data_IF_529797211371
#
_entry.id   IF_529797211371
#
_cell.length_a   1.000
_cell.length_b   1.000
_cell.length_c   1.000
_cell.angle_alpha   90.00
_cell.angle_beta   90.00
_cell.angle_gamma   90.00
#
_symmetry.space_group_name_H-M   'P 1'
#
loop_
_entity.id
_entity.type
_entity.pdbx_description
1 polymer ?
#
# COMPACT_ATOMS: atom_id res chain seq x y z
N UNK A 1 -17.42 6.79 -18.44
CA UNK A 1 -17.05 5.82 -17.31
C UNK A 1 -15.61 4.82 -17.72
N UNK A 2 -14.36 5.81 -17.37
CA UNK A 2 -13.31 4.93 -18.00
C UNK A 2 -13.06 4.27 -16.84
N UNK A 3 -13.06 2.65 -16.43
CA UNK A 3 -12.39 1.72 -15.75
C UNK A 3 -11.24 1.68 -15.83
N UNK A 4 -10.41 1.80 -14.78
CA UNK A 4 -9.00 1.39 -14.66
C UNK A 4 -9.01 0.43 -14.63
N UNK A 5 -8.77 -0.50 -15.29
CA UNK A 5 -8.39 -1.43 -15.81
C UNK A 5 -7.14 -1.72 -15.39
N UNK A 6 -6.08 -2.15 -14.69
CA UNK A 6 -5.08 -2.67 -14.19
C UNK A 6 -4.76 -3.71 -14.99
N UNK A 7 -3.97 -4.10 -16.16
CA UNK A 7 -3.77 -5.32 -16.95
C UNK A 7 -2.69 -5.93 -16.18
N UNK A 8 -2.69 -6.19 -15.03
CA UNK A 8 -1.98 -7.45 -14.16
C UNK A 8 -2.20 -8.42 -13.60
N UNK A 9 -2.20 -9.34 -14.45
CA UNK A 9 -2.64 -11.10 -13.52
C UNK A 9 -1.63 -11.13 -12.66
N UNK A 10 -0.73 -9.88 -11.80
CA UNK A 10 -0.16 -10.05 -10.79
C UNK A 10 -1.05 -9.93 -9.36
N UNK A 11 -1.87 -8.41 -9.65
CA UNK A 11 -2.42 -7.94 -8.80
C UNK A 11 -3.27 -8.66 -8.58
N UNK A 12 -3.13 -9.67 -7.23
CA UNK A 12 -4.02 -10.36 -6.31
C UNK A 12 -5.23 -9.40 -5.87
N UNK A 13 -6.51 -10.12 -6.04
CA UNK A 13 -7.64 -9.16 -5.24
C UNK A 13 -7.02 -8.87 -3.82
N UNK A 14 -7.05 -7.78 -2.69
CA UNK A 14 -6.68 -8.11 -1.49
C UNK A 14 -8.30 -8.22 -0.80
N UNK A 15 -8.01 -8.62 0.03
CA UNK A 15 -9.86 -9.18 0.92
C UNK A 15 -9.45 -8.16 1.82
N UNK A 16 -10.58 -6.94 1.33
CA UNK A 16 -11.05 -5.58 1.60
C UNK A 16 -11.82 -5.89 3.39
N UNK A 17 -11.92 -6.56 3.65
CA UNK A 17 -12.49 -7.50 5.04
C UNK A 17 -12.13 -6.58 6.13
N UNK A 18 -12.69 -5.99 6.95
CA UNK A 18 -12.05 -4.91 8.53
C UNK A 18 -12.86 -5.22 9.26
N UNK A 19 -12.37 -5.56 10.14
CA UNK A 19 -13.30 -5.86 11.54
C UNK A 19 -13.21 -4.41 12.21
N UNK A 20 -14.14 -4.28 13.21
CA UNK A 20 -14.74 -3.20 13.99
C UNK A 20 -15.21 -3.60 15.29
N UNK A 21 -14.99 -2.90 16.26
CA UNK A 21 -15.31 -3.47 17.83
C UNK A 21 -15.66 -1.81 18.35
N UNK A 22 -16.90 -1.77 18.69
CA UNK A 22 -17.77 -0.80 19.98
C UNK A 22 -18.12 -1.19 20.77
N UNK A 23 -17.24 -0.34 21.98
CA UNK A 23 -17.37 -0.78 23.29
C UNK A 23 -18.05 0.01 23.98
N UNK A 24 -19.27 -0.40 25.05
CA UNK A 24 -19.28 0.53 25.95
C UNK A 24 -18.98 -0.45 27.60
N UNK A 25 -19.33 0.74 28.21
CA UNK A 25 -19.17 0.01 29.91
C UNK A 25 -19.48 -1.40 30.00
N UNK A 26 -20.77 -2.21 28.97
CA UNK A 26 -21.44 -3.29 29.53
C UNK A 26 -21.48 -4.23 28.63
N UNK A 27 -21.06 -3.80 27.26
CA UNK A 27 -20.99 -4.39 26.02
C UNK A 27 -20.43 -4.20 24.96
N UNK A 28 -20.01 -5.13 24.55
CA UNK A 28 -19.24 -5.02 23.14
C UNK A 28 -20.00 -5.25 21.64
N UNK A 29 -19.72 -4.69 20.77
CA UNK A 29 -20.39 -5.13 19.54
C UNK A 29 -19.64 -5.31 18.79
N UNK A 30 -19.41 -6.20 17.65
CA UNK A 30 -18.64 -6.60 16.83
C UNK A 30 -19.24 -6.73 15.22
N UNK A 31 -18.30 -6.00 14.39
CA UNK A 31 -18.98 -5.52 13.10
C UNK A 31 -17.91 -6.03 12.12
N UNK A 32 -18.60 -6.18 10.85
CA UNK A 32 -17.18 -6.63 9.84
C UNK A 32 -17.78 -5.29 8.60
N UNK A 33 -16.41 -5.15 8.59
CA UNK A 33 -17.10 -3.93 7.15
C UNK A 33 -16.33 -4.94 6.04
N UNK A 34 -16.70 -4.65 4.13
CA UNK A 34 -15.88 -5.23 3.52
C UNK A 34 -16.83 -4.03 2.15
N UNK A 35 -15.81 -4.13 1.08
CA UNK A 35 -15.95 -3.60 -0.25
C UNK A 35 -16.54 -4.69 -1.18
N UNK A 36 -17.29 -4.37 -2.30
CA UNK A 36 -18.37 -5.32 -2.84
C UNK A 36 -18.11 -4.85 -4.05
N UNK A 37 -17.55 -3.54 -4.56
CA UNK A 37 -17.32 -2.97 -5.78
C UNK A 37 -17.16 -1.35 -5.72
N UNK A 38 -16.45 -0.82 -6.88
CA UNK A 38 -15.59 0.25 -6.11
C UNK A 38 -15.63 1.36 -5.00
N UNK A 39 -17.88 1.82 -5.55
CA UNK A 39 -18.05 2.65 -4.73
C UNK A 39 -19.00 2.07 -3.81
N UNK A 40 -19.23 0.79 -3.34
CA UNK A 40 -20.09 0.11 -2.45
C UNK A 40 -19.50 -0.42 -1.37
N UNK A 41 -19.99 -0.32 -0.13
CA UNK A 41 -19.18 -0.59 0.59
C UNK A 41 -20.01 -0.98 1.95
N UNK A 42 -20.15 -2.28 2.79
CA UNK A 42 -20.96 -3.08 3.60
C UNK A 42 -20.62 -2.74 4.62
N UNK A 43 -21.54 -2.97 6.11
CA UNK A 43 -21.01 -3.18 7.13
C UNK A 43 -22.28 -4.29 7.39
N UNK A 44 -21.45 -5.13 8.68
CA UNK A 44 -22.88 -5.85 9.16
C UNK A 44 -22.31 -6.79 10.46
N UNK A 45 -23.14 -6.35 11.40
CA UNK A 45 -22.79 -6.89 13.25
C UNK A 45 -22.90 -8.30 12.66
N UNK A 46 -21.60 -8.99 13.33
CA UNK A 46 -21.60 -10.05 13.83
C UNK A 46 -22.53 -10.45 14.93
N UNK A 47 -21.92 -9.85 16.15
CA UNK A 47 -21.80 -10.53 17.31
C UNK A 47 -21.85 -9.14 18.08
N UNK A 48 -23.19 -9.59 19.28
CA UNK A 48 -23.01 -8.84 20.49
C UNK A 48 -22.35 -9.44 21.76
N UNK A 49 -21.87 -8.92 23.16
CA UNK A 49 -21.19 -9.47 23.65
C UNK A 49 -21.74 -8.76 24.82
N UNK A 50 -22.14 -9.48 26.20
CA UNK A 50 -22.59 -8.68 27.15
C UNK A 50 -20.94 -8.86 28.48
N UNK A 51 -20.26 -8.14 28.64
CA UNK A 51 -18.84 -7.84 29.18
C UNK A 51 -18.83 -8.62 31.01
N UNK A 52 -20.16 -8.37 31.57
CA UNK A 52 -20.25 -8.84 32.40
C UNK A 52 -20.56 -10.25 33.03
N UNK A 53 -20.46 -10.33 32.16
CA UNK A 53 -21.65 -11.93 31.54
C UNK A 53 -20.03 -12.99 31.27
N UNK A 54 -19.30 -13.88 32.13
CA UNK A 54 -18.43 -14.40 31.80
C UNK A 54 -18.24 -15.64 31.02
N UNK A 55 -19.11 -15.68 30.38
CA UNK A 55 -19.58 -16.64 29.38
C UNK A 55 -19.53 -16.09 28.02
N UNK A 56 -19.86 -14.86 27.68
CA UNK A 56 -20.00 -13.73 26.83
C UNK A 56 -18.60 -13.26 26.96
N UNK A 57 -17.73 -12.65 27.74
CA UNK A 57 -16.75 -12.21 27.84
C UNK A 57 -15.85 -13.26 27.36
N UNK A 58 -15.65 -14.54 27.44
CA UNK A 58 -14.77 -15.42 26.98
C UNK A 58 -14.96 -15.85 25.64
N UNK A 59 -16.67 -15.67 24.76
CA UNK A 59 -16.68 -15.89 23.45
C UNK A 59 -15.76 -14.59 22.74
N UNK A 60 -16.03 -13.33 23.11
CA UNK A 60 -15.72 -12.29 22.82
C UNK A 60 -14.50 -11.93 22.77
N UNK A 61 -13.63 -12.74 23.67
CA UNK A 61 -11.84 -12.68 23.81
C UNK A 61 -11.37 -13.84 22.90
N UNK A 62 -12.09 -14.80 22.53
CA UNK A 62 -11.89 -16.14 21.32
C UNK A 62 -12.01 -15.43 19.96
N UNK A 63 -13.18 -14.27 19.78
CA UNK A 63 -13.34 -13.84 18.42
C UNK A 63 -12.25 -12.91 17.98
N UNK A 64 -11.77 -11.82 19.42
CA UNK A 64 -10.62 -10.83 19.14
C UNK A 64 -9.66 -11.65 18.93
N UNK A 65 -9.17 -12.86 19.65
CA UNK A 65 -7.77 -13.49 19.54
C UNK A 65 -7.89 -13.99 17.98
N UNK A 66 -9.27 -14.74 17.16
CA UNK A 66 -8.89 -15.54 16.30
C UNK A 66 -9.50 -13.79 14.75
N UNK A 67 -9.59 -13.06 15.00
CA UNK A 67 -9.36 -11.80 13.86
C UNK A 67 -8.19 -11.27 14.11
N UNK A 68 -7.33 -11.27 15.19
CA UNK A 68 -5.71 -10.58 15.21
C UNK A 68 -4.78 -11.92 14.44
N UNK A 69 -5.46 -13.18 14.60
CA UNK A 69 -4.77 -14.06 13.99
C UNK A 69 -4.75 -14.34 12.70
N UNK A 70 -6.09 -14.20 12.50
CA UNK A 70 -6.56 -14.30 10.95
C UNK A 70 -6.29 -12.98 9.58
N UNK A 71 -5.28 -11.78 10.59
CA UNK A 71 -5.21 -10.46 10.09
C UNK A 71 -3.12 -10.93 9.85
N UNK A 72 -3.09 -11.27 11.18
CA UNK A 72 -1.61 -10.83 11.32
C UNK A 72 -0.55 -12.29 10.38
N UNK A 73 -0.95 -13.58 10.01
CA UNK A 73 -0.32 -14.01 8.98
C UNK A 73 -0.10 -14.04 7.76
N UNK A 74 -1.29 -15.06 6.88
CA UNK A 74 -0.97 -14.82 5.31
C UNK A 74 -1.56 -13.37 4.53
N UNK A 75 -2.93 -12.98 5.50
CA UNK A 75 -3.04 -11.07 4.94
C UNK A 75 -2.63 -10.31 4.81
N UNK A 76 -1.36 -10.02 6.12
CA UNK A 76 -0.58 -9.24 6.25
C UNK A 76 0.52 -9.42 5.45
N UNK A 77 1.07 -10.08 5.17
CA UNK A 77 2.12 -10.53 3.77
C UNK A 77 1.44 -10.70 2.81
N UNK A 78 -0.03 -10.98 2.20
CA UNK A 78 -0.43 -10.56 1.24
C UNK A 78 -0.71 -9.04 1.23
N UNK A 79 -1.20 -8.49 1.68
CA UNK A 79 -0.93 -7.23 1.31
C UNK A 79 0.47 -6.09 1.37
N UNK A 80 1.16 -6.47 2.08
CA UNK A 80 2.91 -6.21 2.29
C UNK A 80 3.39 -6.17 0.63
N UNK A 81 3.10 -7.58 -0.24
CA UNK A 81 3.93 -8.15 -1.20
C UNK A 81 2.70 -7.29 -2.16
N UNK A 82 1.35 -6.66 -2.27
CA UNK A 82 0.78 -6.20 -3.04
C UNK A 82 1.76 -4.44 -3.20
N UNK A 83 1.74 -4.02 -1.76
CA UNK A 83 2.02 -3.07 -2.03
C UNK A 83 3.89 -2.30 -2.29
N UNK A 84 4.60 -3.72 -2.42
CA UNK A 84 5.48 -3.71 -2.72
C UNK A 84 5.69 -3.86 -4.27
N UNK A 85 4.98 -4.96 -4.83
CA UNK A 85 4.57 -5.38 -6.00
C UNK A 85 4.37 -3.59 -6.55
N UNK A 86 3.35 -2.60 -5.82
CA UNK A 86 2.71 -1.45 -6.68
C UNK A 86 3.82 -0.14 -6.55
N UNK A 87 4.80 -0.29 -5.66
CA UNK A 87 6.10 0.41 -5.90
C UNK A 87 6.87 -0.11 -6.77
N UNK A 88 7.16 -1.26 -7.32
CA UNK A 88 8.09 -1.77 -8.17
C UNK A 88 7.52 -1.48 -9.77
N UNK A 89 6.67 -1.35 -9.93
CA UNK A 89 5.43 -1.09 -11.08
C UNK A 89 5.92 0.31 -10.94
N UNK A 90 5.80 1.12 -9.96
CA UNK A 90 5.62 2.37 -10.21
C UNK A 90 7.19 3.44 -10.53
N UNK A 91 8.46 1.99 -10.10
CA UNK A 91 9.71 2.22 -10.41
C UNK A 91 9.96 2.14 -11.92
N UNK A 92 9.40 1.26 -12.69
CA UNK A 92 10.05 0.65 -13.44
C UNK A 92 9.41 1.56 -14.55
N UNK A 93 7.73 2.15 -14.31
CA UNK A 93 7.80 3.18 -15.15
C UNK A 93 7.85 4.43 -15.14
N UNK A 94 8.52 5.48 -14.09
CA UNK A 94 9.55 6.04 -14.15
C UNK A 94 10.59 6.25 -14.69
N UNK A 95 11.24 4.98 -14.76
CA UNK A 95 12.51 4.89 -15.20
C UNK A 95 12.54 4.28 -17.05
N UNK A 96 11.37 3.94 -17.46
CA UNK A 96 11.13 4.03 -18.70
C UNK A 96 10.74 5.41 -19.04
N UNK A 97 9.98 5.90 -18.77
CA UNK A 97 9.66 7.55 -19.04
C UNK A 97 11.16 8.28 -19.38
N UNK A 98 12.21 8.21 -18.19
CA UNK A 98 13.36 8.84 -17.87
C UNK A 98 14.41 8.37 -19.30
N UNK A 99 14.48 6.86 -19.91
CA UNK A 99 15.13 6.34 -20.71
C UNK A 99 14.40 6.72 -21.91
N UNK A 100 13.19 7.36 -22.31
CA UNK A 100 12.44 7.44 -23.45
C UNK A 100 12.51 9.40 -23.82
N UNK A 101 12.92 10.14 -22.60
CA UNK A 101 13.27 11.63 -22.75
C UNK A 101 14.70 11.16 -23.59
N UNK A 102 14.40 11.90 -24.58
CA UNK A 102 15.95 11.92 -25.85
C UNK A 102 16.48 13.38 -24.61
N UNK A 103 17.90 13.06 -24.49
CA UNK A 103 18.53 13.85 -24.04
C UNK A 103 18.67 15.34 -25.01
N UNK A 104 18.72 16.69 -24.89
CA UNK A 104 18.53 17.45 -25.67
C UNK A 104 19.93 17.27 -26.24
N UNK A 105 19.64 17.14 -27.73
CA UNK A 105 20.52 16.95 -28.53
C UNK A 105 21.91 17.55 -28.96
N UNK A 106 22.86 17.21 -28.49
CA UNK A 106 24.16 17.80 -28.84
C UNK A 106 23.97 17.98 -30.26
N UNK A 107 24.27 19.51 -30.62
CA UNK A 107 23.97 19.74 -31.79
C UNK A 107 25.18 19.45 -32.84
N UNK A 108 25.76 19.12 -33.72
CA UNK A 108 26.76 18.61 -35.12
C UNK A 108 26.92 19.85 -35.74
N UNK A 109 28.22 20.71 -35.16
CA UNK A 109 28.95 20.67 -36.06
C UNK A 109 28.84 22.66 -36.59
N UNK A 110 29.86 23.53 -36.76
CA UNK A 110 31.24 23.66 -36.88
C UNK A 110 31.37 24.75 -36.37
N UNK A 111 32.59 26.11 -36.02
CA UNK A 111 33.96 25.92 -35.82
C UNK A 111 34.31 26.87 -34.88
N UNK A 112 35.61 26.82 -34.66
CA UNK A 112 36.96 27.48 -34.63
C UNK A 112 37.29 28.30 -33.28
N UNK A 113 38.01 27.68 -32.56
CA UNK A 113 39.49 28.18 -32.02
C UNK A 113 39.18 29.50 -30.81
N UNK A 114 38.98 29.55 -29.43
CA UNK A 114 40.42 29.82 -28.79
C UNK A 114 40.59 30.19 -27.15
N UNK A 115 41.57 28.93 -26.67
CA UNK A 115 42.01 29.78 -25.45
C UNK A 115 41.06 29.59 -24.01
N UNK A 116 40.52 28.62 -23.17
CA UNK A 116 41.99 29.24 -22.09
C UNK A 116 41.99 28.19 -20.92
N UNK A 117 42.81 27.43 -20.79
CA UNK A 117 43.46 26.94 -19.30
C UNK A 117 43.69 27.46 -18.31
N UNK A 118 42.80 26.91 -17.43
CA UNK A 118 42.73 27.84 -15.97
C UNK A 118 42.87 25.74 -15.04
N UNK A 119 43.69 25.70 -14.51
CA UNK A 119 43.60 24.62 -13.78
C UNK A 119 44.03 25.25 -12.24
N UNK A 120 43.28 24.31 -11.18
CA UNK A 120 43.71 24.22 -9.99
C UNK A 120 42.54 24.78 -9.06
N UNK A 121 42.05 24.32 -7.71
CA UNK A 121 43.10 23.61 -6.77
C UNK A 121 41.79 22.81 -6.29
N UNK A 122 41.96 21.46 -5.67
CA UNK A 122 41.54 20.67 -4.90
C UNK A 122 41.64 21.60 -3.21
N UNK A 123 40.82 20.37 -2.42
CA UNK A 123 41.08 20.32 -1.08
C UNK A 123 40.26 19.18 -0.23
N UNK A 124 41.08 18.65 -0.02
CA UNK A 124 40.25 17.30 1.45
C UNK A 124 39.97 18.27 2.56
N UNK A 125 39.38 17.36 3.32
CA UNK A 125 39.16 17.53 4.36
C UNK A 125 39.93 18.02 5.47
N UNK A 126 39.41 18.22 6.65
CA UNK A 126 39.46 18.31 8.14
C UNK A 126 38.43 18.08 9.08
#
# INVERSE_FOLDING_TARGET
MAEMHCKNDLIHPIDSAAFSIAMSDTKARLYISWKKNELDYYIANVENFLLHDPEHFLKFRKYVRNIIDWGRDRRLEGIRKSLDYLLEESREIASAAAKSSVPPSADPASSAITSSRSSSKTCKTS
#
